data_IF_433398060097
#
_entry.id   IF_433398060097
#
_cell.length_a   1.000
_cell.length_b   1.000
_cell.length_c   1.000
_cell.angle_alpha   90.00
_cell.angle_beta   90.00
_cell.angle_gamma   90.00
#
_symmetry.space_group_name_H-M   'P 1'
#
loop_
_entity.id
_entity.type
_entity.pdbx_description
1 polymer ?
#
# COMPACT_ATOMS: atom_id res chain seq x y z
N UNK A 1 1.93 19.90 1.32
CA UNK A 1 2.37 19.25 -0.09
C UNK A 1 3.27 17.99 -0.50
N UNK A 2 3.60 17.62 0.92
CA UNK A 2 4.56 16.13 0.87
C UNK A 2 3.16 15.17 0.97
N UNK A 3 2.07 15.16 1.46
CA UNK A 3 0.93 14.53 2.08
C UNK A 3 0.10 14.18 0.68
N UNK A 4 -0.10 15.60 0.05
CA UNK A 4 -0.96 15.29 -1.72
C UNK A 4 -0.34 14.35 -2.42
N UNK A 5 1.60 14.45 -2.21
CA UNK A 5 2.12 13.42 -2.95
C UNK A 5 2.19 12.21 -2.29
N UNK A 6 2.35 12.20 -0.98
CA UNK A 6 2.09 10.74 -0.56
C UNK A 6 0.66 9.99 -0.82
N UNK A 7 -0.30 10.53 -1.04
CA UNK A 7 -1.41 9.94 -2.06
C UNK A 7 -1.53 9.52 -3.11
N UNK A 8 -1.32 10.27 -4.17
CA UNK A 8 -0.52 10.13 -5.15
C UNK A 8 0.23 8.59 -5.53
N UNK A 9 1.29 8.94 -4.55
CA UNK A 9 2.27 7.70 -4.77
C UNK A 9 2.08 6.65 -3.95
N UNK A 10 0.67 6.64 -3.04
CA UNK A 10 0.17 5.62 -2.40
C UNK A 10 -1.00 4.90 -3.43
N UNK A 11 -1.67 5.53 -4.46
CA UNK A 11 -2.34 5.34 -5.52
C UNK A 11 -1.57 4.34 -6.25
N UNK A 12 0.23 4.61 -7.18
CA UNK A 12 0.59 4.35 -7.97
C UNK A 12 1.07 3.01 -7.25
N UNK A 13 1.59 3.16 -6.09
CA UNK A 13 2.31 1.65 -5.52
C UNK A 13 1.08 0.90 -4.99
N UNK A 14 0.02 1.09 -4.99
CA UNK A 14 -1.64 -0.03 -4.94
C UNK A 14 -1.73 -0.37 -6.42
N UNK A 15 -1.69 0.17 -7.44
CA UNK A 15 -1.66 -0.27 -8.84
C UNK A 15 -0.60 -1.02 -9.08
N UNK A 16 0.76 -0.90 -8.48
CA UNK A 16 1.69 -2.12 -8.95
C UNK A 16 1.52 -2.80 -8.12
N UNK A 17 1.32 -3.15 -6.73
CA UNK A 17 0.86 -4.45 -5.81
C UNK A 17 -0.08 -5.07 -6.55
N UNK A 18 -1.29 -4.63 -7.25
CA UNK A 18 -2.34 -5.27 -7.85
C UNK A 18 -1.91 -6.15 -8.91
N UNK A 19 -1.13 -5.24 -9.93
CA UNK A 19 -0.50 -6.10 -10.89
C UNK A 19 0.83 -6.93 -10.32
N UNK A 20 0.94 -7.08 -9.56
CA UNK A 20 2.17 -8.18 -8.77
C UNK A 20 1.22 -9.50 -8.54
N UNK A 21 0.34 -8.90 -8.00
CA UNK A 21 -0.24 -10.17 -7.37
C UNK A 21 -1.63 -10.65 -8.36
N UNK A 22 -2.02 -9.87 -9.51
CA UNK A 22 -2.46 -10.81 -10.56
C UNK A 22 -1.44 -11.23 -11.57
N UNK A 23 -0.14 -11.51 -11.14
CA UNK A 23 0.81 -12.00 -12.35
C UNK A 23 1.36 -13.62 -11.56
N UNK A 24 1.24 -13.22 -10.14
CA UNK A 24 2.11 -14.36 -9.10
C UNK A 24 0.96 -15.30 -8.16
N UNK A 25 -0.66 -14.91 -8.78
CA UNK A 25 -1.60 -15.12 -7.73
C UNK A 25 -1.26 -14.87 -6.29
N UNK A 26 -0.84 -13.44 -5.86
CA UNK A 26 -0.53 -13.38 -4.59
C UNK A 26 -2.06 -12.63 -3.80
N UNK A 27 -2.72 -13.79 -2.65
CA UNK A 27 -3.34 -13.12 -1.38
C UNK A 27 -3.33 -11.73 -1.05
N UNK A 28 -4.09 -11.01 -1.19
CA UNK A 28 -3.67 -9.66 -0.33
C UNK A 28 -2.96 -10.32 1.25
N UNK A 29 -4.02 -10.98 1.77
CA UNK A 29 -3.46 -11.49 3.01
C UNK A 29 -2.19 -11.38 3.54
N UNK A 30 -1.33 -12.33 2.45
CA UNK A 30 -0.17 -12.76 2.64
C UNK A 30 1.03 -11.49 2.46
N UNK A 31 0.71 -10.15 2.28
CA UNK A 31 1.03 -8.78 2.20
C UNK A 31 0.96 -8.10 3.98
N UNK A 32 2.21 -7.84 3.84
CA UNK A 32 2.68 -6.49 4.99
C UNK A 32 3.76 -5.23 4.57
N UNK A 33 2.25 -4.22 4.82
CA UNK A 33 3.26 -3.17 4.08
C UNK A 33 3.55 -2.40 5.45
N UNK A 34 5.13 -2.00 5.73
CA UNK A 34 6.00 -1.10 6.42
C UNK A 34 6.05 0.19 6.10
N UNK A 35 5.49 1.49 6.76
CA UNK A 35 5.96 2.77 6.82
C UNK A 35 6.09 3.43 7.44
N UNK A 36 7.73 4.06 7.46
CA UNK A 36 8.22 4.98 8.83
C UNK A 36 7.87 6.74 8.15
N UNK A 37 7.18 6.97 9.10
CA UNK A 37 7.10 8.82 9.33
C UNK A 37 5.78 9.42 8.21
N UNK A 38 6.26 9.55 6.62
CA UNK A 38 5.10 10.29 5.87
C UNK A 38 4.84 9.03 5.60
N UNK A 39 5.77 7.94 5.55
CA UNK A 39 5.21 6.31 4.98
C UNK A 39 4.31 5.53 5.55
N UNK A 40 3.96 5.96 7.00
CA UNK A 40 3.08 5.38 7.45
C UNK A 40 1.75 5.69 7.10
N UNK A 41 1.27 7.13 6.45
CA UNK A 41 0.44 7.25 5.48
C UNK A 41 0.60 7.26 4.59
N UNK A 42 1.14 6.97 3.49
CA UNK A 42 1.37 6.50 2.58
C UNK A 42 1.06 4.73 2.21
N UNK A 43 1.21 4.33 3.25
CA UNK A 43 0.78 2.70 3.43
C UNK A 43 -0.58 2.56 3.88
N UNK A 44 -1.44 3.44 4.40
CA UNK A 44 -2.01 3.76 4.64
C UNK A 44 -3.78 4.35 3.68
N UNK A 45 -2.57 4.88 2.31
CA UNK A 45 -3.70 5.31 1.48
C UNK A 45 -3.19 4.29 -0.37
N UNK A 46 -2.47 2.68 0.66
CA UNK A 46 -2.08 1.87 -0.46
C UNK A 46 -3.44 1.08 0.63
N UNK A 47 -3.44 0.71 1.64
CA UNK A 47 -4.66 -0.49 1.75
C UNK A 47 -5.81 0.74 1.88
N UNK A 48 -6.40 1.73 1.77
CA UNK A 48 -7.68 2.05 1.14
C UNK A 48 -7.84 1.49 -0.21
N UNK A 49 -7.06 1.31 -0.89
CA UNK A 49 -7.20 0.84 -2.38
C UNK A 49 -6.77 -0.71 -2.62
N UNK A 50 -6.61 -1.41 -1.70
CA UNK A 50 -6.32 -2.79 -1.63
C UNK A 50 -7.18 -3.74 -0.34
N UNK A 51 -8.38 -4.03 -0.89
CA UNK A 51 -9.18 -5.05 0.37
C UNK A 51 -8.02 -6.06 1.15
N UNK A 52 -8.32 -6.67 2.48
CA UNK A 52 -7.60 -7.61 3.16
C UNK A 52 -6.40 -7.69 3.24
N UNK A 53 -5.38 -6.82 2.88
CA UNK A 53 -3.79 -6.46 3.27
C UNK A 53 -4.13 -7.26 4.93
N UNK A 54 -3.10 -8.21 4.86
CA UNK A 54 -2.48 -8.87 5.88
C UNK A 54 -2.18 -8.19 7.16
N UNK A 55 -1.49 -6.86 7.21
CA UNK A 55 -0.93 -6.11 7.91
C UNK A 55 -1.01 -4.45 7.53
N UNK A 56 -0.69 -4.39 8.30
CA UNK A 56 0.27 -2.68 8.17
C UNK A 56 0.54 -1.95 9.19
N UNK A 57 2.01 -1.91 9.06
CA UNK A 57 3.14 -0.92 10.48
C UNK A 57 3.01 0.56 9.84
N UNK A 58 2.55 1.51 10.98
CA UNK A 58 3.31 2.72 10.74
C UNK A 58 3.88 2.77 11.83
N UNK A 59 5.12 3.29 11.73
CA UNK A 59 6.33 3.38 12.06
C UNK A 59 6.50 5.14 12.36
#
# INVERSE_FOLDING_TARGET
QAIANARLVGAYAAKLLQFIMEQIGLEPENIHLIGHSLGGQLVGFIGQRIRNLGRITAL
#
